data_IF_898825172226
#
_entry.id   IF_898825172226
#
_cell.length_a   1.000
_cell.length_b   1.000
_cell.length_c   1.000
_cell.angle_alpha   90.00
_cell.angle_beta   90.00
_cell.angle_gamma   90.00
#
_symmetry.space_group_name_H-M   'P 1'
#
loop_
_entity.id
_entity.type
_entity.pdbx_description
1 polymer ?
#
# COMPACT_ATOMS: atom_id res chain seq x y z
N UNK A 1 31.01 -29.02 4.93
CA UNK A 1 29.87 -27.91 5.95
C UNK A 1 28.78 -27.77 4.76
N UNK A 2 27.77 -28.12 5.34
CA UNK A 2 26.39 -27.31 4.33
C UNK A 2 26.35 -26.00 4.19
N UNK A 3 26.27 -25.42 2.93
CA UNK A 3 26.03 -24.08 2.87
C UNK A 3 24.43 -24.28 3.85
N UNK A 4 24.14 -23.72 4.06
CA UNK A 4 22.75 -22.88 5.02
C UNK A 4 22.07 -22.38 4.19
N UNK A 5 21.52 -22.99 3.22
CA UNK A 5 20.66 -22.22 1.94
C UNK A 5 19.42 -21.31 2.67
N UNK A 6 20.02 -19.97 2.56
CA UNK A 6 19.46 -18.85 3.20
C UNK A 6 17.71 -19.00 3.53
N UNK A 7 16.93 -18.22 3.97
CA UNK A 7 15.25 -17.89 3.85
C UNK A 7 15.20 -17.80 2.33
N UNK A 8 14.21 -19.03 1.83
CA UNK A 8 13.59 -18.72 0.71
C UNK A 8 12.73 -17.09 0.42
N UNK A 9 13.07 -17.03 -1.29
CA UNK A 9 12.08 -15.12 -1.23
C UNK A 9 10.37 -15.35 -0.47
N UNK A 10 10.21 -16.60 -1.04
CA UNK A 10 8.76 -17.06 -0.12
C UNK A 10 8.70 -16.51 1.27
N UNK A 11 9.36 -16.79 1.97
CA UNK A 11 10.27 -16.52 3.44
C UNK A 11 10.15 -15.06 3.87
N UNK A 12 11.03 -14.70 2.72
CA UNK A 12 11.73 -13.11 2.62
C UNK A 12 10.37 -12.31 2.47
N UNK A 13 9.59 -12.66 1.50
CA UNK A 13 8.47 -11.62 1.30
C UNK A 13 7.61 -11.97 2.54
N UNK A 14 6.82 -12.98 2.79
CA UNK A 14 6.75 -13.26 4.03
C UNK A 14 6.52 -12.41 4.96
N UNK A 15 7.98 -12.57 5.29
CA UNK A 15 8.40 -11.78 6.43
C UNK A 15 8.63 -10.26 6.45
N UNK A 16 8.34 -9.59 5.08
CA UNK A 16 8.30 -8.42 5.11
C UNK A 16 6.79 -7.81 5.14
N UNK A 17 5.79 -8.80 4.40
CA UNK A 17 4.18 -8.60 4.80
C UNK A 17 4.08 -8.50 6.17
N UNK A 18 4.78 -8.98 7.11
CA UNK A 18 4.50 -9.51 8.18
C UNK A 18 4.85 -8.23 9.39
N UNK A 19 5.79 -7.48 8.61
CA UNK A 19 6.62 -6.56 9.64
C UNK A 19 5.72 -5.03 9.17
N UNK A 20 4.78 -5.07 7.78
CA UNK A 20 3.88 -4.27 7.65
C UNK A 20 2.36 -4.48 8.09
N UNK A 21 1.96 -5.60 8.45
CA UNK A 21 0.71 -5.56 9.38
C UNK A 21 0.16 -4.99 10.23
N UNK A 22 0.84 -4.30 11.27
CA UNK A 22 0.40 -3.60 12.47
C UNK A 22 0.06 -2.45 11.62
N UNK A 23 0.56 -1.48 10.44
CA UNK A 23 0.67 -0.09 9.75
C UNK A 23 -0.88 -0.64 8.75
N UNK A 24 -0.82 -1.18 8.45
CA UNK A 24 -2.15 -2.07 7.71
C UNK A 24 -3.28 -1.95 8.49
N UNK A 25 -3.12 -2.33 9.67
CA UNK A 25 -4.49 -2.14 10.83
C UNK A 25 -4.86 -1.15 10.92
N UNK A 26 -3.59 0.15 11.14
CA UNK A 26 -4.06 1.24 11.50
C UNK A 26 -4.33 1.75 10.27
N UNK A 27 -3.89 1.55 9.28
CA UNK A 27 -4.62 2.24 8.29
C UNK A 27 -6.51 2.00 7.42
N UNK A 28 -6.59 0.02 8.10
CA UNK A 28 -7.84 0.17 7.93
C UNK A 28 -8.75 0.43 8.94
N UNK A 29 -8.75 1.00 10.00
CA UNK A 29 -9.33 1.96 10.81
C UNK A 29 -9.61 3.64 10.41
N UNK A 30 -8.16 3.84 9.62
CA UNK A 30 -8.37 5.31 9.05
C UNK A 30 -8.83 5.11 7.73
N UNK A 31 -9.23 4.21 7.25
CA UNK A 31 -9.71 4.10 5.97
C UNK A 31 -11.06 4.34 6.31
N UNK A 32 -11.71 3.51 6.86
CA UNK A 32 -13.34 4.02 7.43
C UNK A 32 -13.95 5.94 7.18
N UNK A 33 -12.73 6.46 7.43
CA UNK A 33 -12.84 7.92 8.00
C UNK A 33 -12.66 8.35 6.31
N UNK A 34 -12.40 7.81 5.34
CA UNK A 34 -12.57 8.19 3.91
C UNK A 34 -14.06 8.39 3.13
N UNK A 35 -14.04 9.73 2.61
CA UNK A 35 -15.49 10.77 2.31
C UNK A 35 -15.80 9.52 1.06
N UNK A 36 -16.91 10.13 0.16
CA UNK A 36 -17.65 9.46 -0.76
C UNK A 36 -16.55 9.52 -2.19
N UNK A 37 -15.77 10.23 -2.15
CA UNK A 37 -14.86 10.79 -3.19
C UNK A 37 -13.86 9.82 -3.68
N UNK A 38 -13.75 9.99 -4.61
CA UNK A 38 -12.14 9.44 -4.68
C UNK A 38 -10.87 10.05 -4.20
N UNK A 39 -9.90 9.15 -3.97
CA UNK A 39 -8.87 10.24 -3.06
C UNK A 39 -7.36 9.57 -3.99
N UNK A 40 -6.66 10.80 -4.41
CA UNK A 40 -5.42 10.18 -4.79
C UNK A 40 -4.73 10.82 -3.60
N UNK A 41 -3.59 9.42 -4.18
CA UNK A 41 -2.53 9.07 -2.60
C UNK A 41 -1.17 9.03 -3.51
N UNK A 42 -0.10 9.29 -3.19
CA UNK A 42 1.25 9.16 -3.45
C UNK A 42 1.69 7.36 -2.90
N UNK A 43 1.89 6.94 -3.95
CA UNK A 43 2.90 5.42 -3.45
C UNK A 43 4.28 5.76 -2.78
N UNK A 44 4.39 4.65 -1.86
CA UNK A 44 5.52 4.82 -1.00
C UNK A 44 7.07 4.96 -1.85
N UNK A 45 7.25 4.72 -3.60
CA UNK A 45 8.18 5.30 -4.01
C UNK A 45 8.40 6.91 -4.15
N UNK A 46 7.08 7.48 -4.69
CA UNK A 46 6.73 8.84 -5.00
C UNK A 46 7.18 9.64 -3.79
N UNK A 47 6.47 9.19 -2.89
CA UNK A 47 6.90 9.75 -1.35
C UNK A 47 8.12 9.75 -0.75
N UNK A 48 8.74 8.60 -1.27
CA UNK A 48 10.48 8.64 -1.06
C UNK A 48 10.83 9.38 -2.08
N UNK A 49 10.87 9.31 -3.24
CA UNK A 49 11.71 10.34 -4.13
C UNK A 49 11.21 11.83 -3.83
N UNK A 50 10.32 11.97 -3.74
CA UNK A 50 9.55 13.47 -3.43
C UNK A 50 10.33 13.90 -1.94
N UNK A 51 10.26 13.22 -1.18
CA UNK A 51 11.35 13.52 0.22
C UNK A 51 12.62 14.02 -0.15
N UNK A 52 13.43 12.97 -1.24
CA UNK A 52 15.19 12.97 -1.24
C UNK A 52 15.25 13.98 -2.05
N UNK A 53 14.14 14.48 -3.02
CA UNK A 53 14.38 15.32 -3.57
C UNK A 53 14.04 16.81 -2.96
N UNK A 54 13.17 16.95 -2.28
CA UNK A 54 12.49 18.23 -1.63
C UNK A 54 11.37 18.77 -2.32
N UNK A 55 10.94 18.09 -3.03
CA UNK A 55 9.79 18.49 -3.77
C UNK A 55 7.94 17.61 -2.95
N UNK A 56 7.18 18.21 -3.63
CA UNK A 56 5.62 17.73 -3.36
C UNK A 56 5.56 16.31 -4.30
N UNK A 57 5.48 15.29 -3.58
CA UNK A 57 4.66 14.24 -4.80
C UNK A 57 4.14 14.64 -5.96
N UNK A 58 4.47 14.16 -6.86
CA UNK A 58 3.86 14.32 -8.01
C UNK A 58 2.38 13.15 -7.88
N UNK A 59 1.60 13.75 -7.77
CA UNK A 59 -0.26 12.78 -7.22
C UNK A 59 -0.73 12.59 -8.40
N UNK A 60 -0.05 13.20 -10.20
CA UNK A 60 -0.33 13.00 -11.05
C UNK A 60 0.46 11.49 -11.91
N UNK A 61 1.16 11.48 -11.65
CA UNK A 61 2.25 10.71 -11.89
C UNK A 61 2.81 9.43 -11.29
N UNK A 62 1.92 9.58 -9.70
CA UNK A 62 2.54 8.08 -8.53
C UNK A 62 1.59 7.88 -8.25
N UNK A 63 0.17 8.34 -8.19
CA UNK A 63 -1.25 7.81 -7.62
C UNK A 63 -1.60 6.84 -7.77
N UNK A 64 -1.65 6.00 -6.57
CA UNK A 64 -2.71 4.99 -6.16
C UNK A 64 -4.22 6.28 -6.09
N UNK A 65 -5.52 5.78 -7.02
CA UNK A 65 -6.57 6.25 -6.83
C UNK A 65 -7.57 5.39 -5.76
N UNK A 66 -7.89 5.76 -4.64
CA UNK A 66 -7.88 5.43 -3.24
C UNK A 66 -9.90 5.38 -3.32
N UNK A 67 -10.53 4.40 -3.70
CA UNK A 67 -12.45 4.69 -3.88
C UNK A 67 -13.02 4.06 -2.70
N UNK A 68 -13.63 4.41 -1.79
CA UNK A 68 -14.24 3.49 -0.83
C UNK A 68 -15.41 2.73 -1.75
N UNK A 69 -15.79 1.70 -0.95
CA UNK A 69 -16.83 0.63 -1.81
C UNK A 69 -17.93 -0.41 -1.11
N UNK A 70 -18.45 -0.50 -0.82
CA UNK A 70 -19.53 -0.78 -0.09
C UNK A 70 -19.19 -1.74 0.72
N UNK A 71 -18.01 -2.64 0.47
CA UNK A 71 -17.47 -3.98 1.27
C UNK A 71 -16.03 -3.42 1.74
N UNK A 72 -15.43 -2.16 1.35
CA UNK A 72 -14.16 -2.03 1.32
C UNK A 72 -13.79 -0.82 0.56
N UNK A 73 -12.14 -0.47 0.54
CA UNK A 73 -11.59 -0.24 -0.25
C UNK A 73 -11.10 -0.46 -1.93
N UNK A 74 -11.60 0.00 -3.14
CA UNK A 74 -11.05 -0.38 -4.14
C UNK A 74 -9.44 0.65 -4.28
N UNK A 75 -8.30 -0.06 -4.71
CA UNK A 75 -7.23 1.02 -4.93
C UNK A 75 -6.82 0.44 -6.30
N UNK A 76 -6.52 1.94 -7.53
CA UNK A 76 -5.65 1.67 -8.61
C UNK A 76 -5.05 2.12 -9.00
N UNK A 77 -3.78 1.72 -9.07
CA UNK A 77 -2.47 1.94 -9.35
C UNK A 77 -1.81 1.52 -10.88
N UNK A 78 -1.35 2.36 -11.64
CA UNK A 78 -1.43 1.60 -13.11
C UNK A 78 -2.13 0.98 -13.51
N UNK A 79 -1.48 0.02 -14.26
CA UNK A 79 -3.00 -1.58 -14.90
C UNK A 79 -3.21 -2.57 -13.70
N UNK A 80 -3.14 -2.26 -12.26
CA UNK A 80 -3.44 -3.05 -11.49
C UNK A 80 -4.11 -2.28 -10.43
N UNK A 81 -5.02 -2.99 -10.39
CA UNK A 81 -6.62 -3.29 -9.32
C UNK A 81 -6.51 -3.93 -8.42
N UNK A 82 -6.65 -3.54 -7.19
CA UNK A 82 -7.04 -4.04 -5.66
C UNK A 82 -8.13 -3.95 -5.31
N UNK A 83 -9.07 -4.87 -4.76
CA UNK A 83 -9.65 -4.66 -3.62
C UNK A 83 -9.70 -5.13 -2.52
N UNK A 84 -9.86 -4.40 -1.58
CA UNK A 84 -9.57 -4.62 -0.09
C UNK A 84 -10.68 -4.91 1.08
N UNK A 85 -11.02 -6.08 1.00
CA UNK A 85 -12.68 -5.56 2.09
C UNK A 85 -12.12 -5.98 3.74
N UNK A 86 -13.60 -5.19 4.05
CA UNK A 86 -13.38 -5.49 5.89
C UNK A 86 -13.54 -6.60 5.69
N UNK A 87 -12.58 -7.44 6.70
CA UNK A 87 -12.99 -8.51 6.82
C UNK A 87 -14.33 -8.49 8.24
N UNK A 88 -15.22 -9.63 7.91
CA UNK A 88 -16.18 -10.04 9.37
C UNK A 88 -15.24 -10.41 10.49
#
# INVERSE_FOLDING_TARGET
MEELEGPGPEFIAATSIAQLVPFLFDAAEDVKKLGSEPEHVAVAEETVRAFLERQDPDLDRSVATVTRVEDGVKIEYEDRTVTITYGE
#
